data_IF_376329461333
#
_entry.id   IF_376329461333
#
_cell.length_a   1.000
_cell.length_b   1.000
_cell.length_c   1.000
_cell.angle_alpha   90.00
_cell.angle_beta   90.00
_cell.angle_gamma   90.00
#
_symmetry.space_group_name_H-M   'P 1'
#
loop_
_entity.id
_entity.type
_entity.pdbx_description
1 polymer ?
#
# COMPACT_ATOMS: atom_id res chain seq x y z
N UNK A 1 -6.75 -1.67 10.51
CA UNK A 1 -6.22 -2.80 9.46
C UNK A 1 -5.94 -1.49 8.73
N UNK A 2 -4.65 -1.84 8.09
CA UNK A 2 -3.84 -0.11 7.18
C UNK A 2 -3.58 -1.13 6.30
N UNK A 3 -3.84 -0.99 4.56
CA UNK A 3 -3.48 -0.51 3.50
C UNK A 3 -2.60 0.43 2.76
N UNK A 4 -1.80 0.38 2.13
CA UNK A 4 -1.03 1.46 1.43
C UNK A 4 -0.22 0.80 0.36
N UNK A 5 -0.64 1.67 -0.85
CA UNK A 5 -0.22 1.49 -2.25
C UNK A 5 0.61 2.40 -2.78
N UNK A 6 1.37 2.05 -3.73
CA UNK A 6 2.24 3.53 -4.51
C UNK A 6 2.06 2.63 -6.17
N UNK A 7 2.04 3.65 -6.99
CA UNK A 7 2.35 3.72 -8.15
C UNK A 7 4.06 3.52 -8.39
N UNK A 8 3.89 3.50 -10.08
CA UNK A 8 5.07 2.65 -10.42
C UNK A 8 6.24 4.02 -10.38
N UNK A 9 6.31 5.38 -10.71
CA UNK A 9 6.67 6.52 -11.13
C UNK A 9 7.32 7.33 -9.79
N UNK A 10 8.82 8.04 -9.91
CA UNK A 10 9.38 8.63 -9.38
C UNK A 10 9.37 9.35 -8.13
N UNK A 11 8.10 8.91 -7.36
CA UNK A 11 8.14 8.83 -5.86
C UNK A 11 8.53 7.78 -5.06
N UNK A 12 8.89 7.44 -5.52
CA UNK A 12 9.26 5.88 -4.95
C UNK A 12 10.19 6.04 -3.94
N UNK A 13 10.75 6.73 -3.39
CA UNK A 13 12.17 6.49 -2.32
C UNK A 13 11.16 6.85 -1.23
N UNK A 14 10.39 8.39 -1.41
CA UNK A 14 9.95 8.74 0.16
C UNK A 14 8.79 7.87 0.58
N UNK A 15 7.89 7.10 -0.43
CA UNK A 15 7.13 6.34 -0.05
C UNK A 15 7.65 4.98 -0.11
N UNK A 16 8.55 4.15 -0.27
CA UNK A 16 9.45 3.56 0.36
C UNK A 16 10.11 3.67 1.83
N UNK A 17 10.62 4.34 1.82
CA UNK A 17 11.30 4.77 3.37
C UNK A 17 9.88 4.92 4.33
N UNK A 18 8.84 5.71 3.81
CA UNK A 18 7.59 6.00 4.61
C UNK A 18 7.25 4.41 5.23
N UNK A 19 6.99 3.33 3.60
CA UNK A 19 6.51 1.86 3.99
C UNK A 19 7.57 1.54 5.19
N UNK A 20 8.63 1.38 4.79
CA UNK A 20 9.29 0.95 6.19
C UNK A 20 10.01 1.34 7.39
N UNK A 21 10.09 2.72 7.69
CA UNK A 21 9.47 3.01 8.97
C UNK A 21 8.11 2.97 9.63
N UNK A 22 6.94 2.48 8.66
CA UNK A 22 5.70 1.94 9.28
C UNK A 22 5.89 0.26 9.65
N UNK A 23 6.37 -0.10 8.68
CA UNK A 23 6.83 -1.64 9.02
C UNK A 23 7.43 -1.82 10.77
N UNK A 24 8.72 -0.97 10.66
CA UNK A 24 9.26 -1.21 11.75
C UNK A 24 9.00 -0.17 12.76
N UNK A 25 7.66 0.27 12.70
CA UNK A 25 7.04 0.97 14.45
C UNK A 25 5.67 0.14 14.25
N UNK A 26 5.48 -0.84 13.33
CA UNK A 26 3.75 -1.52 13.33
C UNK A 26 3.44 -1.82 15.07
N UNK A 27 2.46 -1.09 15.17
CA UNK A 27 2.12 -2.02 16.81
C UNK A 27 1.25 -3.18 16.78
N UNK A 28 1.40 -3.89 17.60
CA UNK A 28 1.08 -5.06 17.65
C UNK A 28 -0.55 -5.40 17.10
N UNK A 29 -1.20 -4.43 17.69
CA UNK A 29 -2.56 -4.56 17.16
C UNK A 29 -2.89 -3.89 15.73
N UNK A 30 -1.80 -3.44 14.71
CA UNK A 30 -1.74 -3.27 13.28
C UNK A 30 -1.79 -4.00 12.57
N UNK A 31 -2.35 -4.76 11.77
CA UNK A 31 -2.28 -5.34 10.62
C UNK A 31 -1.71 -4.26 9.36
N UNK A 32 -0.83 -4.22 8.62
CA UNK A 32 -0.06 -3.36 7.86
C UNK A 32 0.08 -4.25 6.51
N UNK A 33 0.10 -3.73 5.52
CA UNK A 33 0.09 -4.36 4.17
C UNK A 33 0.37 -3.27 3.00
N UNK A 34 1.60 -3.35 3.04
CA UNK A 34 2.32 -2.26 1.62
C UNK A 34 2.66 -2.99 0.11
N UNK A 35 2.05 -2.79 -0.79
CA UNK A 35 1.98 -3.44 -2.67
C UNK A 35 2.64 -1.98 -3.07
N UNK A 36 3.40 -2.05 -4.07
CA UNK A 36 3.64 -1.44 -5.46
C UNK A 36 3.01 -2.12 -6.97
N UNK A 37 2.00 -0.98 -7.57
CA UNK A 37 1.11 -1.34 -8.81
C UNK A 37 1.79 -0.56 -9.77
N UNK A 38 2.62 -0.98 -10.17
CA UNK A 38 3.38 0.19 -11.13
C UNK A 38 2.96 -0.13 -12.54
N UNK A 39 2.16 -0.77 -13.05
CA UNK A 39 0.78 -0.48 -14.25
C UNK A 39 0.06 0.63 -13.77
N UNK A 40 -0.34 1.22 -12.51
CA UNK A 40 -1.45 1.53 -12.46
C UNK A 40 -1.05 3.16 -12.28
N UNK A 41 -1.50 4.32 -12.66
CA UNK A 41 -1.56 5.37 -12.85
C UNK A 41 -2.22 6.33 -11.32
N UNK A 42 -2.21 6.99 -11.25
CA UNK A 42 -2.88 7.69 -10.12
C UNK A 42 -4.33 8.06 -9.90
N UNK A 43 -4.48 8.17 -11.37
CA UNK A 43 -6.30 7.82 -11.74
C UNK A 43 -6.41 6.85 -12.15
N UNK A 44 -6.23 5.92 -11.69
CA UNK A 44 -6.63 4.23 -11.95
C UNK A 44 -6.11 3.56 -10.40
N UNK A 45 -5.48 3.86 -9.93
CA UNK A 45 -4.75 3.02 -8.73
C UNK A 45 -6.29 2.71 -7.91
N UNK A 46 -7.21 4.06 -7.11
CA UNK A 46 -7.54 3.39 -6.01
C UNK A 46 -9.07 2.56 -6.19
N UNK A 47 -9.40 2.17 -7.62
CA UNK A 47 -10.35 0.61 -7.97
C UNK A 47 -9.84 -0.68 -7.56
N UNK A 48 -8.46 -0.61 -8.31
CA UNK A 48 -7.74 -2.13 -8.30
C UNK A 48 -7.36 -2.00 -6.87
N UNK A 49 -6.76 -1.34 -5.89
CA UNK A 49 -5.99 -0.93 -4.63
C UNK A 49 -7.30 -1.59 -3.70
N UNK A 50 -8.66 -0.87 -3.71
CA UNK A 50 -9.55 -1.47 -3.13
C UNK A 50 -10.10 -2.83 -2.93
N UNK A 51 -10.35 -3.31 -4.19
CA UNK A 51 -10.61 -4.76 -4.54
C UNK A 51 -9.59 -5.62 -4.24
N UNK A 52 -8.55 -5.24 -4.51
CA UNK A 52 -7.18 -6.40 -3.43
C UNK A 52 -7.32 -6.47 -1.63
N UNK A 53 -7.23 -4.99 -1.44
CA UNK A 53 -7.73 -4.95 -0.08
C UNK A 53 -9.08 -6.01 0.70
N UNK A 54 -9.78 -5.88 -0.26
CA UNK A 54 -11.01 -6.23 0.00
C UNK A 54 -10.92 -7.52 0.11
N UNK A 55 -10.54 -8.23 -1.25
CA UNK A 55 -10.23 -9.94 -0.96
C UNK A 55 -8.98 -10.06 -0.17
N UNK A 56 -7.74 -9.56 0.32
CA UNK A 56 -7.36 -9.97 1.28
C UNK A 56 -7.82 -9.93 2.69
N UNK A 57 -8.36 -9.28 2.93
CA UNK A 57 -8.95 -8.86 4.60
C UNK A 57 -10.27 -8.69 5.33
N UNK A 58 -10.82 -8.96 4.11
CA UNK A 58 -12.82 -9.51 4.27
C UNK A 58 -13.10 -10.51 3.70
N UNK A 59 -12.19 -11.60 3.20
CA UNK A 59 -12.80 -12.72 2.86
C UNK A 59 -11.99 -14.00 4.25
#
# INVERSE_FOLDING_TARGET
>A
MMYFVSIGEDTVETTHRFAEVLTKNATSGVRWHYEKMPDEKHSTIYHPAALKAFGKYLS
#
